data_IF_200709780070
#
_entry.id   IF_200709780070
#
_cell.length_a   1.000
_cell.length_b   1.000
_cell.length_c   1.000
_cell.angle_alpha   90.00
_cell.angle_beta   90.00
_cell.angle_gamma   90.00
#
_symmetry.space_group_name_H-M   'P 1'
#
loop_
_entity.id
_entity.type
_entity.pdbx_description
1 polymer ?
#
# COMPACT_ATOMS: atom_id res chain seq x y z
N UNK A 1 -13.02 5.80 -28.24
CA UNK A 1 -12.50 6.09 -27.43
C UNK A 1 -12.76 7.50 -26.45
N UNK A 2 -13.16 8.58 -27.72
CA UNK A 2 -13.96 10.00 -27.26
C UNK A 2 -15.19 9.94 -25.88
N UNK A 3 -16.13 8.95 -26.44
CA UNK A 3 -16.80 9.00 -25.20
C UNK A 3 -16.65 8.93 -23.50
N UNK A 4 -15.68 7.91 -23.39
CA UNK A 4 -15.35 7.75 -21.82
C UNK A 4 -14.85 9.29 -21.17
N UNK A 5 -13.72 9.60 -22.13
CA UNK A 5 -13.34 11.03 -21.88
C UNK A 5 -14.62 12.43 -21.35
N UNK A 6 -15.49 12.34 -21.82
CA UNK A 6 -16.34 13.32 -21.55
C UNK A 6 -17.20 12.90 -20.91
N UNK A 7 -17.62 11.50 -20.69
CA UNK A 7 -19.36 11.17 -19.78
C UNK A 7 -18.69 10.71 -18.10
N UNK A 8 -17.16 10.36 -17.94
CA UNK A 8 -16.82 10.20 -16.50
C UNK A 8 -16.97 11.26 -15.97
N UNK A 9 -15.93 12.18 -16.24
CA UNK A 9 -16.24 13.47 -15.74
C UNK A 9 -17.40 14.37 -15.36
N UNK A 10 -18.14 14.04 -16.55
CA UNK A 10 -19.85 14.53 -16.56
C UNK A 10 -20.43 14.16 -15.17
N UNK A 11 -20.62 12.45 -15.21
CA UNK A 11 -21.04 11.66 -14.29
C UNK A 11 -20.33 11.77 -12.56
N UNK A 12 -19.20 11.99 -12.52
CA UNK A 12 -18.44 12.87 -11.42
C UNK A 12 -19.15 14.21 -10.61
N UNK A 13 -18.90 14.56 -11.67
CA UNK A 13 -19.33 16.37 -11.01
C UNK A 13 -20.71 16.31 -10.86
N UNK A 14 -21.63 14.97 -11.39
CA UNK A 14 -23.32 15.32 -11.08
C UNK A 14 -23.35 14.66 -9.80
N UNK A 15 -22.62 13.29 -9.22
CA UNK A 15 -22.58 12.69 -8.80
C UNK A 15 -22.13 13.21 -7.00
N UNK A 16 -21.01 13.68 -7.30
CA UNK A 16 -20.02 14.48 -6.16
C UNK A 16 -20.81 15.74 -5.59
N UNK A 17 -21.52 16.37 -7.12
CA UNK A 17 -21.58 17.74 -6.05
C UNK A 17 -20.70 18.53 -6.65
N UNK A 18 -20.82 20.39 -6.78
CA UNK A 18 -20.32 21.02 -6.79
C UNK A 18 -19.09 21.44 -5.70
N UNK A 19 -19.91 21.53 -4.87
CA UNK A 19 -18.76 21.82 -3.66
C UNK A 19 -17.99 20.99 -3.16
N UNK A 20 -18.09 19.99 -2.71
CA UNK A 20 -16.93 18.38 -2.86
C UNK A 20 -16.19 18.37 -3.71
N UNK A 21 -16.49 18.99 -5.31
CA UNK A 21 -15.87 18.78 -6.31
C UNK A 21 -14.78 19.85 -5.97
N UNK A 22 -14.88 21.03 -5.45
CA UNK A 22 -13.90 22.19 -5.18
C UNK A 22 -13.10 21.66 -4.26
N UNK A 23 -13.64 21.26 -2.36
CA UNK A 23 -12.20 21.03 -1.86
C UNK A 23 -11.82 19.56 -2.00
N UNK A 24 -12.31 18.77 -2.81
CA UNK A 24 -11.24 17.81 -3.53
C UNK A 24 -10.28 18.32 -4.40
N UNK A 25 -10.64 19.45 -4.81
CA UNK A 25 -9.80 20.12 -5.90
C UNK A 25 -8.72 20.90 -4.90
N UNK A 26 -9.02 21.57 -4.20
CA UNK A 26 -8.00 21.86 -3.00
C UNK A 26 -6.99 21.18 -1.65
N UNK A 27 -7.52 19.96 -1.48
CA UNK A 27 -6.70 19.07 -1.50
C UNK A 27 -5.77 18.32 -2.36
N UNK A 28 -5.99 18.03 -3.47
CA UNK A 28 -5.52 17.95 -4.33
C UNK A 28 -4.22 18.82 -4.78
N UNK A 29 -4.06 20.17 -5.11
CA UNK A 29 -3.68 21.39 -4.48
C UNK A 29 -2.60 20.93 -3.32
N UNK A 30 -3.18 21.40 -2.00
CA UNK A 30 -1.99 20.67 -1.27
C UNK A 30 -1.19 19.50 -1.23
N UNK A 31 -1.78 18.34 -1.68
CA UNK A 31 -1.25 17.24 -1.42
C UNK A 31 0.00 17.53 -2.88
N UNK A 32 -0.62 18.31 -3.83
CA UNK A 32 0.53 18.57 -4.71
C UNK A 32 1.47 19.53 -4.82
N UNK A 33 1.51 20.07 -3.48
CA UNK A 33 2.50 20.92 -2.89
C UNK A 33 3.73 20.11 -2.41
N UNK A 34 3.14 19.10 -1.97
CA UNK A 34 3.83 17.96 -1.32
C UNK A 34 3.98 16.98 -1.56
N UNK A 35 4.94 17.15 -3.05
CA UNK A 35 4.92 16.01 -4.33
C UNK A 35 6.26 14.63 -3.97
N UNK A 36 7.26 15.28 -3.07
CA UNK A 36 7.99 14.34 -2.24
C UNK A 36 7.36 13.30 -1.48
N UNK A 37 6.48 13.88 -0.65
CA UNK A 37 5.22 12.94 0.41
C UNK A 37 4.82 12.05 -0.30
N UNK A 38 3.78 12.46 -1.76
CA UNK A 38 2.97 12.17 -2.33
C UNK A 38 3.81 10.64 -2.98
N UNK A 39 4.80 11.34 -3.52
CA UNK A 39 5.92 9.95 -4.03
C UNK A 39 6.14 8.83 -3.22
N UNK A 40 6.42 8.74 -1.63
CA UNK A 40 7.11 8.36 -0.56
C UNK A 40 5.69 7.29 -0.38
N UNK A 41 4.55 8.28 -0.70
CA UNK A 41 3.24 7.61 -0.05
C UNK A 41 2.76 6.39 -1.24
N UNK A 42 2.66 6.75 -2.30
CA UNK A 42 2.50 5.82 -3.14
C UNK A 42 3.31 4.89 -3.51
N UNK A 43 4.78 4.84 -3.56
CA UNK A 43 5.45 4.37 -3.72
C UNK A 43 5.79 3.28 -2.77
N UNK A 44 5.69 3.42 -1.02
CA UNK A 44 5.15 2.53 0.00
C UNK A 44 4.61 1.64 -0.16
N UNK A 45 3.35 2.18 -0.57
CA UNK A 45 1.65 2.23 -0.79
C UNK A 45 1.77 0.34 -1.96
N UNK A 46 2.79 0.76 -3.17
CA UNK A 46 3.03 -0.02 -3.72
C UNK A 46 3.45 -1.49 -4.05
N UNK A 47 4.82 -0.76 -3.00
CA UNK A 47 5.26 -2.17 -2.04
C UNK A 47 4.54 -3.07 -1.69
N UNK A 48 3.53 -2.81 -1.02
CA UNK A 48 2.74 -3.30 -0.14
C UNK A 48 1.31 -3.73 -0.74
N UNK A 49 0.93 -5.46 -0.84
CA UNK A 49 -0.13 -5.58 -1.31
C UNK A 49 -1.45 -4.98 -0.94
N UNK A 50 -1.55 -3.87 -1.02
CA UNK A 50 -2.99 -3.25 -0.75
C UNK A 50 -3.49 -2.97 -2.44
N UNK A 51 -4.53 -2.34 -2.16
CA UNK A 51 -5.51 -2.53 -3.15
C UNK A 51 -5.16 -1.03 -3.95
N UNK A 52 -4.96 -1.24 -5.32
CA UNK A 52 -4.41 -0.26 -6.10
C UNK A 52 -5.83 0.35 -6.61
N UNK A 53 -7.01 -0.09 -6.89
CA UNK A 53 -8.19 0.47 -7.22
C UNK A 53 -8.67 1.75 -6.02
N UNK A 54 -8.21 1.32 -4.64
CA UNK A 54 -8.58 2.26 -3.36
C UNK A 54 -7.23 3.54 -3.69
N UNK A 55 -6.14 3.31 -4.15
CA UNK A 55 -5.27 4.33 -4.34
C UNK A 55 -5.54 5.22 -5.54
N UNK A 56 -5.94 4.47 -6.52
CA UNK A 56 -6.01 5.22 -7.91
C UNK A 56 -7.77 5.81 -7.92
N UNK A 57 -8.47 5.70 -7.35
CA UNK A 57 -9.81 6.24 -6.75
C UNK A 57 -9.80 7.19 -5.76
N UNK A 58 -9.09 7.17 -4.85
CA UNK A 58 -8.67 8.18 -3.89
C UNK A 58 -8.13 9.66 -4.77
N UNK A 59 -6.80 9.11 -5.24
CA UNK A 59 -5.90 9.78 -6.31
C UNK A 59 -6.96 10.80 -7.39
N UNK A 60 -7.76 9.97 -7.94
CA UNK A 60 -9.01 10.56 -8.88
C UNK A 60 -9.64 11.33 -8.68
N UNK A 61 -9.99 10.86 -7.26
CA UNK A 61 -11.29 12.07 -6.50
C UNK A 61 -10.58 13.07 -6.16
N UNK A 62 -9.38 13.41 -5.72
CA UNK A 62 -8.46 14.19 -5.04
C UNK A 62 -7.93 15.03 -6.55
N UNK A 63 -8.32 14.79 -7.71
CA UNK A 63 -7.41 15.26 -8.97
C UNK A 63 -5.89 15.45 -8.89
N UNK A 64 -5.26 14.41 -8.51
CA UNK A 64 -4.24 14.75 -8.45
C UNK A 64 -3.93 14.80 -9.73
N UNK A 65 -2.10 15.31 -10.16
CA UNK A 65 -1.85 15.12 -11.50
C UNK A 65 -1.15 13.84 -11.53
N UNK A 66 -1.75 12.89 -12.84
CA UNK A 66 -1.06 11.75 -13.27
C UNK A 66 0.24 11.33 -12.80
N UNK A 67 0.88 12.37 -13.43
CA UNK A 67 2.54 12.69 -13.37
C UNK A 67 3.22 12.15 -12.14
N UNK A 68 2.87 12.64 -10.75
CA UNK A 68 2.78 12.56 -9.50
C UNK A 68 2.59 11.55 -8.54
N UNK A 69 2.30 10.13 -9.30
CA UNK A 69 1.53 8.91 -9.10
C UNK A 69 1.64 8.17 -9.95
N UNK A 70 2.03 8.38 -10.84
CA UNK A 70 2.43 7.26 -11.95
C UNK A 70 3.47 6.17 -11.71
N UNK A 71 5.21 7.35 -12.29
CA UNK A 71 6.14 6.75 -11.65
C UNK A 71 6.83 6.29 -10.14
N UNK A 72 6.22 6.63 -9.29
CA UNK A 72 6.28 5.77 -7.98
C UNK A 72 5.53 4.81 -7.62
N UNK A 73 4.28 4.29 -8.26
CA UNK A 73 3.51 3.36 -8.52
C UNK A 73 4.23 2.50 -9.51
N UNK A 74 4.36 2.80 -10.84
CA UNK A 74 5.37 1.78 -11.13
C UNK A 74 6.70 1.27 -10.66
N UNK A 75 7.41 2.35 -10.18
CA UNK A 75 8.77 1.63 -9.40
C UNK A 75 8.31 0.80 -8.38
N UNK A 76 7.38 1.26 -7.10
CA UNK A 76 7.40 0.51 -6.42
C UNK A 76 6.75 -0.57 -6.92
N UNK A 77 6.23 -0.83 -7.57
CA UNK A 77 4.81 -2.06 -8.09
C UNK A 77 6.17 -3.28 -8.63
N UNK A 78 7.15 -2.88 -9.57
CA UNK A 78 8.34 -3.34 -10.11
C UNK A 78 8.75 -3.96 -9.43
N UNK A 79 9.58 -3.31 -8.15
CA UNK A 79 10.54 -3.57 -7.26
C UNK A 79 9.57 -5.17 -6.16
N UNK A 80 8.28 -4.29 -5.69
CA UNK A 80 7.43 -5.59 -4.84
C UNK A 80 7.39 -6.69 -5.57
N UNK A 81 7.01 -6.69 -7.22
CA UNK A 81 7.19 -7.70 -7.40
C UNK A 81 8.36 -8.55 -7.79
N UNK A 82 9.22 -7.79 -8.04
CA UNK A 82 10.96 -8.32 -8.35
C UNK A 82 11.13 -8.96 -6.70
N UNK A 83 10.98 -8.64 -5.85
CA UNK A 83 10.95 -8.58 -4.80
C UNK A 83 10.02 -10.52 -3.89
N UNK A 84 9.55 -10.30 -4.57
CA UNK A 84 8.05 -11.42 -4.51
C UNK A 84 9.00 -12.53 -5.55
N UNK A 85 9.03 -12.20 -6.50
CA UNK A 85 9.74 -13.01 -7.65
C UNK A 85 11.27 -14.13 -6.97
N UNK A 86 12.12 -12.70 -6.51
CA UNK A 86 13.36 -13.14 -5.98
C UNK A 86 13.46 -13.84 -4.59
N UNK A 87 12.24 -13.84 -4.04
CA UNK A 87 12.28 -14.80 -2.54
C UNK A 87 11.17 -16.28 -3.26
N UNK A 88 10.33 -16.16 -3.49
CA UNK A 88 10.21 -17.18 -4.59
C UNK A 88 10.65 -17.90 -4.94
N UNK A 89 11.39 -17.39 -5.81
CA UNK A 89 13.07 -18.27 -6.83
C UNK A 89 13.43 -19.10 -5.31
N UNK A 90 14.20 -18.25 -4.42
CA UNK A 90 15.13 -18.60 -3.56
C UNK A 90 14.87 -19.51 -2.83
N UNK A 91 13.31 -19.47 -2.36
CA UNK A 91 12.56 -20.45 -1.04
C UNK A 91 12.71 -21.80 -2.17
N UNK A 92 12.41 -22.01 -3.29
CA UNK A 92 12.65 -22.74 -4.36
C UNK A 92 13.34 -23.61 -4.40
N UNK A 93 14.39 -22.95 -4.88
CA UNK A 93 15.90 -23.63 -4.92
C UNK A 93 16.12 -23.85 -3.88
N UNK A 94 15.89 -23.87 -2.48
CA UNK A 94 16.66 -23.83 -1.48
C UNK A 94 15.82 -24.89 -0.39
N UNK A 95 14.80 -25.65 -0.84
CA UNK A 95 13.46 -25.89 -0.52
C UNK A 95 14.09 -27.09 0.42
N UNK A 96 15.16 -27.91 -0.61
CA UNK A 96 15.51 -29.25 -0.46
C UNK A 96 16.45 -29.09 1.15
N UNK A 97 16.90 -28.25 1.00
CA UNK A 97 17.84 -27.26 2.22
C UNK A 97 17.10 -27.05 3.76
N UNK A 98 16.31 -26.31 3.47
CA UNK A 98 15.22 -26.21 4.20
C UNK A 98 14.47 -27.15 4.67
N UNK A 99 14.21 -28.50 4.48
CA UNK A 99 13.76 -29.43 4.69
C UNK A 99 15.42 -30.73 5.28
N UNK A 100 15.92 -30.98 4.71
CA UNK A 100 17.01 -31.49 5.69
C UNK A 100 18.08 -31.05 6.61
N UNK A 101 17.48 -29.53 6.57
CA UNK A 101 18.37 -28.81 7.68
C UNK A 101 17.50 -27.95 8.84
N UNK A 102 16.42 -28.46 8.64
CA UNK A 102 15.09 -27.71 9.55
C UNK A 102 15.67 -26.93 11.33
N UNK A 103 16.26 -28.13 11.40
CA UNK A 103 16.72 -28.03 13.09
C UNK A 103 17.90 -27.15 13.20
N UNK A 104 18.72 -26.44 11.77
CA UNK A 104 19.50 -25.27 11.40
C UNK A 104 18.78 -24.33 12.84
N UNK A 105 20.04 -23.39 13.32
CA UNK A 105 19.76 -22.68 14.45
C UNK A 105 18.90 -20.97 13.67
N UNK A 106 20.21 -20.92 12.15
CA UNK A 106 19.64 -20.20 11.72
C UNK A 106 18.00 -20.00 11.05
N UNK A 107 17.68 -21.38 10.32
CA UNK A 107 16.07 -21.35 10.36
C UNK A 107 14.99 -21.33 11.33
N UNK A 108 15.41 -21.83 12.43
CA UNK A 108 14.51 -21.31 13.81
C UNK A 108 14.41 -19.89 14.17
N UNK A 109 15.72 -19.06 14.11
CA UNK A 109 15.77 -17.66 14.02
C UNK A 109 14.73 -17.22 12.62
N UNK A 110 15.17 -17.82 11.95
CA UNK A 110 14.21 -17.11 10.65
C UNK A 110 13.22 -17.11 10.51
N UNK A 111 12.47 -18.48 11.15
CA UNK A 111 10.89 -18.60 11.90
C UNK A 111 10.52 -18.19 12.47
N UNK A 112 11.04 -17.85 13.60
CA UNK A 112 10.74 -17.12 14.78
C UNK A 112 10.62 -15.99 14.64
N UNK A 113 11.72 -14.68 13.70
CA UNK A 113 11.70 -13.49 13.60
C UNK A 113 10.31 -13.06 12.27
N UNK A 114 9.77 -14.39 11.55
CA UNK A 114 9.20 -14.19 10.54
C UNK A 114 7.83 -14.11 11.31
N UNK A 115 7.30 -15.21 12.53
CA UNK A 115 5.69 -15.61 13.35
C UNK A 115 6.06 -14.20 13.89
N UNK A 116 6.80 -13.93 14.50
CA UNK A 116 6.92 -12.89 15.65
C UNK A 116 6.47 -11.40 14.79
N UNK A 117 7.05 -11.51 13.40
CA UNK A 117 6.87 -9.79 12.80
C UNK A 117 5.04 -10.03 12.25
N UNK A 118 4.99 -11.29 11.78
CA UNK A 118 3.75 -11.50 11.50
C UNK A 118 2.03 -10.68 12.50
N UNK A 119 2.96 -11.33 14.39
CA UNK A 119 2.00 -11.68 15.29
C UNK A 119 2.39 -9.95 15.53
N UNK A 120 3.39 -9.26 15.55
CA UNK A 120 3.41 -7.74 15.65
C UNK A 120 2.08 -7.23 14.69
N UNK A 121 2.23 -7.30 13.47
CA UNK A 121 1.48 -6.62 12.65
C UNK A 121 0.04 -7.12 12.65
N UNK A 122 -0.38 -8.24 12.92
CA UNK A 122 -1.81 -8.51 12.97
C UNK A 122 -2.05 -8.00 14.53
N UNK A 123 -1.75 -7.88 15.65
CA UNK A 123 -1.97 -8.16 17.33
C UNK A 123 -1.89 -6.36 18.03
N UNK A 124 -0.75 -5.90 17.07
CA UNK A 124 -0.75 -4.19 17.03
C UNK A 124 -1.78 -3.57 17.30
N UNK A 125 -2.76 -2.99 17.97
CA UNK A 125 -3.62 -1.81 17.80
C UNK A 125 -2.96 -0.49 16.81
N UNK A 126 -2.94 -1.08 15.54
CA UNK A 126 -2.26 0.36 14.22
C UNK A 126 -2.90 1.34 14.84
N UNK A 127 -4.35 1.77 15.36
CA UNK A 127 -4.79 3.29 14.92
C UNK A 127 -4.94 3.90 16.86
N UNK A 128 -4.51 3.02 17.65
CA UNK A 128 -3.92 3.61 18.76
C UNK A 128 -2.70 3.90 18.95
N UNK A 129 -1.67 3.13 18.00
CA UNK A 129 0.12 3.46 18.04
C UNK A 129 0.21 4.68 16.81
N UNK A 130 -0.43 4.77 16.24
CA UNK A 130 -0.72 6.16 14.87
C UNK A 130 -0.98 6.89 15.66
N UNK A 131 -2.92 7.14 16.48
CA UNK A 131 -3.55 8.57 16.98
C UNK A 131 -2.85 8.77 18.37
N UNK A 132 -2.67 8.05 18.88
CA UNK A 132 -2.26 8.30 20.70
C UNK A 132 -0.85 7.86 20.47
N UNK A 133 -0.08 7.58 19.72
CA UNK A 133 1.46 6.92 20.20
C UNK A 133 1.57 6.30 21.41
N UNK A 134 0.46 5.03 21.99
CA UNK A 134 0.31 4.18 22.33
C UNK A 134 0.44 2.87 22.18
N UNK A 135 0.97 2.00 22.37
CA UNK A 135 1.07 0.28 22.29
C UNK A 135 0.46 -0.02 22.65
N UNK A 136 -0.89 -0.59 22.17
CA UNK A 136 -1.55 -1.57 22.91
C UNK A 136 -1.67 -2.79 22.11
N UNK A 137 -2.01 -3.79 22.49
CA UNK A 137 -1.92 -5.45 21.74
C UNK A 137 -3.93 -5.53 21.69
N UNK A 138 -4.51 -5.85 20.47
CA UNK A 138 -5.66 -6.16 20.18
C UNK A 138 -5.96 -7.79 20.23
N UNK A 139 -5.98 -8.43 21.21
CA UNK A 139 -6.29 -9.77 21.25
C UNK A 139 -7.71 -10.35 20.06
N UNK A 140 -8.56 -9.35 20.26
CA UNK A 140 -9.79 -9.41 19.47
C UNK A 140 -9.35 -9.66 18.17
N UNK A 141 -10.17 -10.65 17.57
CA UNK A 141 -9.98 -11.08 15.75
C UNK A 141 -11.73 -10.29 15.27
N UNK A 142 -12.47 -9.86 16.05
CA UNK A 142 -13.91 -10.18 15.82
C UNK A 142 -14.43 -8.50 16.76
N UNK A 143 -15.03 -7.89 16.28
CA UNK A 143 -16.17 -7.17 16.48
C UNK A 143 -17.19 -6.79 15.47
#
# INVERSE_FOLDING_TARGET
MIYVTYIVPWLGKKAIGRKKDSDLKFVGEKLSQKRGMVFAFVFLYSILPLSTTALFTAAGLAKLKKMTIIPPFFLGNLIGDGLLLFSGHYAITHFSDFYKDSLNFKNIFMMTLGLLLVSLFVFVDWRNLLEKKTLRFKWKFWQ
#
